data_IF_790945884717
#
_entry.id   IF_790945884717
#
_cell.length_a   1.000
_cell.length_b   1.000
_cell.length_c   1.000
_cell.angle_alpha   90.00
_cell.angle_beta   90.00
_cell.angle_gamma   90.00
#
_symmetry.space_group_name_H-M   'P 1'
#
loop_
_entity.id
_entity.type
_entity.pdbx_description
1 polymer ?
#
# COMPACT_ATOMS: atom_id res chain seq x y z
N UNK A 1 -6.44 4.14 -26.09
CA UNK A 1 -7.79 4.19 -25.25
C UNK A 1 -7.14 3.33 -24.19
N UNK A 2 -7.65 4.05 -22.89
CA UNK A 2 -6.83 3.09 -21.94
C UNK A 2 -7.90 1.76 -21.65
N UNK A 3 -7.34 0.91 -21.78
CA UNK A 3 -8.07 -0.57 -21.38
C UNK A 3 -8.43 -1.18 -19.77
N UNK A 4 -7.89 0.02 -19.12
CA UNK A 4 -8.18 -0.50 -17.37
C UNK A 4 -9.20 0.68 -17.68
N UNK A 5 -9.05 1.67 -17.45
CA UNK A 5 -10.45 2.68 -17.50
C UNK A 5 -11.56 1.98 -17.76
N UNK A 6 -11.79 0.96 -18.29
CA UNK A 6 -13.12 0.94 -19.49
C UNK A 6 -13.47 -0.47 -18.78
N UNK A 7 -12.88 -1.00 -18.12
CA UNK A 7 -13.21 -2.55 -17.34
C UNK A 7 -14.13 -1.87 -16.24
N UNK A 8 -15.55 -2.34 -16.10
CA UNK A 8 -15.92 -2.45 -15.01
C UNK A 8 -15.84 -2.84 -13.90
N UNK A 9 -16.08 -2.00 -12.20
CA UNK A 9 -15.24 -2.78 -11.49
C UNK A 9 -17.02 -3.51 -10.44
N UNK A 10 -16.62 -5.20 -10.63
CA UNK A 10 -17.83 -5.54 -9.62
C UNK A 10 -17.76 -5.12 -8.06
N UNK A 11 -18.80 -4.74 -7.39
CA UNK A 11 -19.29 -5.07 -5.81
C UNK A 11 -19.60 -6.02 -5.72
N UNK A 12 -18.96 -6.78 -4.58
CA UNK A 12 -19.10 -7.87 -3.89
C UNK A 12 -20.29 -7.69 -2.89
N UNK A 13 -20.84 -8.58 -2.64
CA UNK A 13 -22.71 -8.45 -2.00
C UNK A 13 -22.11 -8.01 -0.37
N UNK A 14 -21.18 -7.76 0.03
CA UNK A 14 -20.77 -7.23 1.20
C UNK A 14 -20.40 -5.66 1.21
N UNK A 15 -20.44 -5.68 0.30
CA UNK A 15 -19.52 -3.65 -0.17
C UNK A 15 -20.50 -2.79 -0.32
N UNK A 16 -20.80 -2.06 0.36
CA UNK A 16 -21.93 -0.63 0.32
C UNK A 16 -21.08 0.46 -0.57
N UNK A 17 -21.28 1.03 -1.39
CA UNK A 17 -20.56 1.86 -2.06
C UNK A 17 -21.50 3.27 -2.20
N UNK A 18 -21.81 4.32 -2.21
CA UNK A 18 -22.08 5.48 -2.18
C UNK A 18 -21.34 6.67 -2.83
N UNK A 19 -22.08 7.58 -3.97
CA UNK A 19 -21.92 8.34 -4.47
C UNK A 19 -22.07 9.17 -4.19
N UNK A 20 -21.43 10.67 -4.04
CA UNK A 20 -21.33 12.05 -3.29
C UNK A 20 -21.00 12.74 -4.60
N UNK A 21 -22.18 13.70 -5.19
CA UNK A 21 -21.94 14.63 -6.29
C UNK A 21 -21.47 16.04 -5.27
N UNK A 22 -19.98 16.78 -5.66
CA UNK A 22 -20.47 17.60 -5.15
C UNK A 22 -19.05 18.76 -6.03
N UNK A 23 -19.13 20.28 -5.96
CA UNK A 23 -18.57 21.04 -6.97
C UNK A 23 -17.66 21.08 -7.57
N UNK A 24 -16.99 20.32 -6.74
CA UNK A 24 -15.60 20.04 -6.86
C UNK A 24 -15.32 18.75 -7.66
N UNK A 25 -16.03 17.54 -7.62
CA UNK A 25 -15.95 16.41 -8.14
C UNK A 25 -16.73 15.03 -7.58
N UNK A 26 -16.84 14.39 -7.56
CA UNK A 26 -17.14 12.93 -7.12
C UNK A 26 -16.31 12.77 -5.84
N UNK A 27 -17.20 12.30 -4.69
CA UNK A 27 -17.02 11.92 -3.41
C UNK A 27 -17.56 10.67 -3.13
N UNK A 28 -16.88 9.48 -3.46
CA UNK A 28 -17.31 7.86 -3.26
C UNK A 28 -16.71 7.53 -2.12
N UNK A 29 -17.76 7.00 -1.07
CA UNK A 29 -17.41 6.41 -0.14
C UNK A 29 -17.94 4.73 0.26
N UNK A 30 -16.78 3.91 0.08
CA UNK A 30 -16.84 2.44 0.13
C UNK A 30 -16.89 2.23 1.77
N UNK A 31 -18.40 1.46 1.95
CA UNK A 31 -18.14 0.35 3.09
C UNK A 31 -18.09 -1.32 3.25
N UNK A 32 -17.44 -1.83 3.75
CA UNK A 32 -17.15 -3.44 3.45
C UNK A 32 -17.15 -3.77 5.45
N UNK A 33 -16.92 -5.25 5.39
CA UNK A 33 -16.82 -5.98 6.50
C UNK A 33 -15.31 -5.51 7.48
N UNK A 34 -14.32 -4.72 6.83
CA UNK A 34 -13.05 -4.83 7.23
C UNK A 34 -12.93 -3.09 7.73
N UNK A 35 -14.10 -2.67 7.13
CA UNK A 35 -14.15 -0.78 7.79
C UNK A 35 -14.58 -0.18 6.55
N UNK A 36 -14.04 1.17 6.10
CA UNK A 36 -14.65 2.05 5.64
C UNK A 36 -13.25 3.00 5.14
N UNK A 37 -13.52 3.12 3.55
CA UNK A 37 -13.09 4.47 2.96
C UNK A 37 -13.84 5.03 2.26
N UNK A 38 -12.66 6.57 1.96
CA UNK A 38 -13.67 7.56 1.13
C UNK A 38 -12.21 8.27 0.43
N UNK A 39 -12.79 8.80 -0.73
CA UNK A 39 -12.04 9.15 -1.88
C UNK A 39 -12.77 10.29 -2.26
N UNK A 40 -11.93 11.44 -2.85
CA UNK A 40 -12.62 12.12 -3.70
C UNK A 40 -11.97 12.33 -5.17
N UNK A 41 -12.96 11.92 -6.41
CA UNK A 41 -12.51 11.72 -7.42
C UNK A 41 -12.70 13.93 -8.35
N UNK A 42 -12.02 13.58 -8.79
CA UNK A 42 -11.90 15.18 -10.11
C UNK A 42 -13.13 14.61 -11.05
N UNK A 43 -13.37 16.31 -11.12
CA UNK A 43 -15.08 16.42 -12.11
C UNK A 43 -14.88 15.56 -13.39
N UNK A 44 -13.72 15.75 -14.08
CA UNK A 44 -13.59 15.12 -15.34
C UNK A 44 -13.76 13.81 -15.48
N UNK A 45 -14.28 12.99 -14.60
CA UNK A 45 -14.36 11.32 -14.44
C UNK A 45 -15.59 11.36 -13.96
N UNK A 46 -16.55 10.59 -14.33
CA UNK A 46 -18.29 10.19 -14.00
C UNK A 46 -17.90 8.57 -13.30
N UNK A 47 -18.57 8.83 -12.18
CA UNK A 47 -18.41 7.70 -11.72
C UNK A 47 -20.00 6.80 -11.66
N UNK A 48 -20.73 5.95 -12.21
CA UNK A 48 -21.51 5.71 -11.91
C UNK A 48 -22.01 4.24 -11.68
N UNK A 49 -23.23 3.83 -10.68
CA UNK A 49 -23.21 2.94 -10.09
C UNK A 49 -24.40 2.44 -10.71
N UNK A 50 -24.06 0.77 -11.47
CA UNK A 50 -25.31 0.26 -12.44
C UNK A 50 -25.34 -1.16 -11.29
N UNK A 51 -26.69 -1.44 -10.82
CA UNK A 51 -26.69 -2.38 -10.47
C UNK A 51 -25.31 -2.73 -9.15
N UNK A 52 -24.94 -4.08 -9.55
CA UNK A 52 -23.51 -4.64 -9.14
C UNK A 52 -22.50 -4.49 -9.36
N UNK A 53 -22.39 -3.39 -10.09
CA UNK A 53 -20.89 -3.05 -11.16
C UNK A 53 -21.02 -1.37 -10.89
N UNK A 54 -19.70 -0.92 -10.73
CA UNK A 54 -19.17 0.64 -10.51
C UNK A 54 -19.06 0.88 -12.19
N UNK A 55 -19.14 1.83 -13.19
CA UNK A 55 -18.26 2.31 -14.77
C UNK A 55 -18.12 3.83 -14.37
N UNK A 56 -16.89 4.10 -14.84
CA UNK A 56 -16.69 5.44 -15.01
C UNK A 56 -16.26 5.79 -16.50
N UNK A 57 -16.80 6.90 -16.38
CA UNK A 57 -16.78 7.90 -17.76
C UNK A 57 -16.04 8.84 -17.71
N UNK A 58 -15.34 9.19 -19.17
CA UNK A 58 -14.48 10.78 -19.12
C UNK A 58 -15.30 11.67 -19.97
N UNK A 59 -15.27 12.81 -19.47
CA UNK A 59 -15.76 13.73 -20.89
C UNK A 59 -15.36 14.23 -21.91
N UNK A 60 -13.70 13.96 -22.24
CA UNK A 60 -13.28 14.02 -23.43
C UNK A 60 -11.94 12.99 -23.17
N UNK A 61 -11.26 12.81 -24.38
CA UNK A 61 -10.15 12.45 -24.48
C UNK A 61 -8.48 13.08 -24.50
N UNK A 62 -8.73 13.83 -23.42
CA UNK A 62 -7.42 14.52 -23.80
C UNK A 62 -6.09 13.36 -22.64
N UNK A 63 -5.04 14.13 -22.87
CA UNK A 63 -4.07 13.08 -22.07
C UNK A 63 -4.22 12.81 -21.08
N UNK A 64 -4.49 14.60 -20.33
CA UNK A 64 -4.58 13.89 -18.82
C UNK A 64 -5.70 13.36 -18.05
N UNK A 65 -7.03 13.84 -18.28
CA UNK A 65 -8.47 13.07 -18.32
C UNK A 65 -8.52 11.52 -19.15
N UNK A 66 -7.51 11.12 -19.79
CA UNK A 66 -7.74 9.09 -20.09
C UNK A 66 -6.71 8.85 -18.89
N UNK A 67 -5.06 9.99 -18.29
CA UNK A 67 -4.88 9.16 -16.95
C UNK A 67 -5.26 9.38 -15.82
N UNK A 68 -6.61 10.23 -15.65
CA UNK A 68 -6.88 9.92 -14.60
C UNK A 68 -8.03 9.06 -14.37
N UNK A 69 -8.69 8.67 -16.25
CA UNK A 69 -9.57 7.81 -16.01
C UNK A 69 -8.46 6.25 -15.44
N UNK A 70 -7.90 5.54 -15.78
CA UNK A 70 -7.35 4.68 -15.53
C UNK A 70 -7.04 4.77 -14.19
N UNK A 71 -6.53 5.86 -13.88
CA UNK A 71 -6.06 6.10 -12.20
C UNK A 71 -7.34 6.19 -11.43
N UNK A 72 -8.38 6.82 -11.58
CA UNK A 72 -9.41 6.20 -10.86
C UNK A 72 -10.15 5.10 -10.91
N UNK A 73 -10.25 4.66 -11.83
CA UNK A 73 -10.60 3.48 -11.94
C UNK A 73 -10.19 2.54 -10.77
N UNK A 74 -8.35 2.37 -11.28
CA UNK A 74 -7.50 1.45 -10.03
C UNK A 74 -7.66 1.99 -8.79
N UNK A 75 -7.54 3.09 -8.14
CA UNK A 75 -7.64 3.66 -6.81
C UNK A 75 -9.12 2.87 -6.46
N UNK A 76 -10.39 3.31 -7.20
CA UNK A 76 -11.75 2.18 -6.76
C UNK A 76 -11.29 0.88 -6.31
N UNK A 77 -11.16 0.64 -7.25
CA UNK A 77 -10.25 -0.94 -7.46
C UNK A 77 -9.76 -1.22 -5.79
N UNK A 78 -9.00 -0.14 -5.91
CA UNK A 78 -8.19 -1.05 -4.30
C UNK A 78 -8.66 -0.73 -3.29
N UNK A 79 -9.93 0.54 -3.39
CA UNK A 79 -10.93 0.41 -2.30
C UNK A 79 -11.61 -0.52 -1.55
N UNK A 80 -12.41 -0.99 -2.94
CA UNK A 80 -13.41 -2.24 -2.42
C UNK A 80 -12.73 -3.56 -2.68
N UNK A 81 -11.45 -3.53 -2.42
CA UNK A 81 -10.57 -4.96 -2.41
C UNK A 81 -9.76 -4.54 -1.13
N UNK A 82 -9.74 -3.54 -0.54
CA UNK A 82 -9.47 -2.89 0.74
C UNK A 82 -10.23 -3.09 2.05
N UNK A 83 -11.60 -2.71 1.53
CA UNK A 83 -12.87 -3.05 2.76
C UNK A 83 -12.99 -4.67 2.28
N UNK A 84 -13.06 -5.53 1.75
CA UNK A 84 -12.75 -6.61 1.84
C UNK A 84 -11.94 -7.56 2.22
N UNK A 85 -11.02 -7.71 1.55
CA UNK A 85 -9.67 -8.65 1.55
C UNK A 85 -8.51 -8.17 2.56
N UNK A 86 -8.81 -6.74 2.71
CA UNK A 86 -7.25 -6.05 2.83
C UNK A 86 -5.95 -6.18 2.10
N UNK A 87 -5.09 -5.35 2.55
CA UNK A 87 -3.63 -5.25 2.25
C UNK A 87 -2.75 -5.60 3.23
N UNK A 88 -2.15 -6.65 3.00
CA UNK A 88 -0.86 -7.07 4.11
C UNK A 88 0.39 -6.82 2.91
N UNK A 89 1.77 -6.27 3.98
CA UNK A 89 2.89 -6.42 3.25
C UNK A 89 3.89 -6.82 4.50
N UNK A 90 4.87 -7.33 3.64
CA UNK A 90 5.81 -8.28 4.66
C UNK A 90 7.38 -7.76 4.53
N UNK A 91 8.01 -7.24 5.57
CA UNK A 91 9.56 -6.96 5.55
C UNK A 91 10.08 -8.21 6.16
N UNK A 92 11.57 -8.65 5.90
CA UNK A 92 12.45 -9.36 6.30
C UNK A 92 13.64 -8.28 6.63
N UNK A 93 13.93 -8.53 8.07
CA UNK A 93 15.54 -7.93 8.60
C UNK A 93 16.56 -9.34 8.68
N UNK A 94 17.90 -8.27 7.78
CA UNK A 94 18.63 -9.79 7.90
C UNK A 94 19.82 -8.73 8.23
N UNK A 95 20.55 -9.48 9.33
CA UNK A 95 21.74 -8.44 9.87
C UNK A 95 21.93 -9.42 11.48
N UNK A 96 22.70 -9.36 11.55
CA UNK A 96 23.38 -9.50 12.94
C UNK A 96 22.98 -8.73 14.06
N UNK A 97 22.50 -8.99 15.25
CA UNK A 97 22.12 -7.75 15.96
C UNK A 97 20.81 -6.99 15.89
N UNK A 98 20.60 -7.21 14.35
CA UNK A 98 19.18 -6.35 14.07
C UNK A 98 17.64 -6.97 14.36
N UNK A 99 17.02 -6.17 14.81
CA UNK A 99 15.68 -6.10 15.55
C UNK A 99 15.05 -5.51 15.27
N UNK A 100 13.40 -6.01 15.46
CA UNK A 100 12.45 -5.34 15.48
C UNK A 100 11.71 -5.36 16.78
N UNK A 101 10.83 -4.53 17.71
CA UNK A 101 9.80 -4.73 18.76
C UNK A 101 8.81 -4.15 18.52
N UNK A 102 7.66 -4.18 18.83
CA UNK A 102 6.46 -3.46 19.60
C UNK A 102 6.56 -3.27 20.56
N UNK A 103 6.17 -1.22 20.85
CA UNK A 103 6.06 -1.07 22.35
C UNK A 103 4.71 -0.54 22.07
N UNK A 104 3.80 -1.12 22.80
CA UNK A 104 2.68 -0.81 22.59
C UNK A 104 1.69 -0.58 21.14
N UNK A 105 1.60 0.56 20.65
CA UNK A 105 1.44 0.99 19.22
C UNK A 105 2.86 1.39 18.20
N UNK A 106 3.70 1.62 18.78
CA UNK A 106 4.93 1.86 18.29
C UNK A 106 6.39 0.76 17.78
N UNK A 107 6.04 0.77 16.63
CA UNK A 107 7.62 -0.58 16.53
C UNK A 107 8.91 0.14 16.38
N UNK A 108 9.58 -0.48 17.04
CA UNK A 108 10.85 -0.03 17.43
C UNK A 108 12.03 -1.07 16.86
N UNK A 109 12.82 -0.49 15.84
CA UNK A 109 13.40 -0.48 15.20
C UNK A 109 15.38 -0.76 15.55
N UNK A 110 15.96 -1.73 15.72
CA UNK A 110 17.60 -1.87 16.35
C UNK A 110 18.45 -1.93 15.21
N UNK A 111 18.42 -1.44 14.26
CA UNK A 111 19.14 -1.29 12.82
C UNK A 111 20.77 -1.02 13.10
N UNK A 112 21.21 -1.02 13.90
CA UNK A 112 23.25 -0.88 13.96
C UNK A 112 23.16 1.10 13.82
N UNK A 113 22.27 1.78 14.65
CA UNK A 113 22.76 3.23 14.89
C UNK A 113 22.58 3.18 16.20
N UNK A 114 23.28 4.14 16.55
CA UNK A 114 23.49 4.69 18.00
C UNK A 114 22.06 4.87 18.83
N UNK A 115 21.26 5.25 18.24
CA UNK A 115 19.77 5.65 18.86
C UNK A 115 18.87 4.42 18.50
N UNK A 116 17.86 3.78 18.66
CA UNK A 116 16.92 3.23 17.80
C UNK A 116 15.43 3.76 17.44
N UNK A 117 15.57 3.26 16.19
CA UNK A 117 14.37 3.99 15.34
C UNK A 117 13.43 4.08 15.47
N UNK A 118 12.29 5.14 15.98
CA UNK A 118 10.29 4.42 16.34
C UNK A 118 10.00 5.20 15.08
N UNK A 119 9.17 3.85 15.38
CA UNK A 119 7.95 4.39 13.56
C UNK A 119 6.35 3.89 14.31
N UNK A 120 5.81 4.83 14.01
CA UNK A 120 4.40 5.04 14.69
C UNK A 120 3.36 4.33 13.50
N UNK A 121 2.30 4.11 13.71
CA UNK A 121 1.09 3.51 12.72
C UNK A 121 0.57 5.08 12.46
N UNK A 122 0.12 5.17 11.00
CA UNK A 122 -0.41 6.85 10.65
C UNK A 122 -1.61 6.50 10.93
N UNK A 123 -2.49 5.43 11.10
CA UNK A 123 -3.56 5.19 11.03
C UNK A 123 -4.26 4.49 12.28
N UNK A 124 -5.26 4.42 13.37
CA UNK A 124 -5.38 2.86 13.93
C UNK A 124 -5.61 1.52 13.16
N UNK A 125 -6.16 1.95 11.71
CA UNK A 125 -7.37 0.74 11.01
C UNK A 125 -5.33 -0.11 10.05
N UNK A 126 -4.15 0.65 10.06
CA UNK A 126 -3.17 -0.01 9.95
C UNK A 126 -2.14 -0.86 11.18
N UNK A 127 -2.54 -2.09 11.02
CA UNK A 127 -1.74 -3.29 12.44
C UNK A 127 -0.76 -3.36 11.73
N UNK A 128 0.75 -3.21 12.73
CA UNK A 128 1.82 -3.50 12.61
C UNK A 128 1.96 -5.12 13.72
N UNK A 129 2.65 -5.56 12.69
CA UNK A 129 3.08 -7.05 13.42
C UNK A 129 4.02 -7.67 13.57
N UNK A 130 5.44 -8.37 14.70
CA UNK A 130 5.87 -8.76 14.18
C UNK A 130 6.19 -10.05 15.38
N UNK A 131 6.87 -11.13 14.45
CA UNK A 131 7.16 -12.38 14.78
C UNK A 131 8.09 -12.57 15.92
N UNK A 132 8.17 -13.94 16.52
CA UNK A 132 8.74 -13.98 17.61
C UNK A 132 10.20 -14.17 17.61
N UNK A 133 10.67 -14.22 16.20
CA UNK A 133 11.94 -13.73 15.71
C UNK A 133 12.44 -12.44 15.73
N UNK A 134 11.99 -11.50 16.42
CA UNK A 134 12.00 -9.97 16.12
C UNK A 134 12.70 -9.76 14.42
N UNK A 135 12.44 -10.32 13.27
CA UNK A 135 13.34 -10.78 12.01
C UNK A 135 12.50 -10.13 10.75
N UNK A 136 11.10 -10.86 11.06
CA UNK A 136 9.86 -10.48 10.64
C UNK A 136 8.64 -9.54 11.11
N UNK A 137 8.22 -8.49 9.79
CA UNK A 137 7.05 -7.43 10.05
C UNK A 137 5.97 -7.74 9.33
N UNK A 138 5.10 -7.65 9.62
CA UNK A 138 4.28 -8.06 8.74
C UNK A 138 3.15 -6.53 9.06
N UNK A 139 2.91 -6.11 8.07
CA UNK A 139 1.90 -4.65 7.54
C UNK A 139 0.57 -5.15 7.44
N UNK A 140 -0.53 -4.52 8.45
CA UNK A 140 -1.59 -4.59 7.50
C UNK A 140 -2.91 -3.75 7.45
N UNK A 141 -3.74 -3.84 6.52
CA UNK A 141 -4.43 -2.42 6.72
C UNK A 141 -5.72 -2.47 5.51
N UNK A 142 -6.77 -2.05 5.83
CA UNK A 142 -7.65 -1.16 4.53
C UNK A 142 -6.98 -0.87 3.67
N UNK A 143 -6.18 0.25 3.99
CA UNK A 143 -5.62 1.36 2.38
C UNK A 143 -4.74 1.06 2.44
N UNK A 144 -4.51 0.94 0.29
CA UNK A 144 -3.35 -0.11 -0.35
C UNK A 144 -2.14 1.21 0.31
N UNK A 145 -2.61 2.32 -0.25
CA UNK A 145 -1.65 3.46 -0.02
C UNK A 145 -0.60 3.74 1.17
N UNK A 146 -1.61 3.73 2.53
CA UNK A 146 -1.13 3.50 3.77
C UNK A 146 -0.10 2.54 4.38
N UNK A 147 -0.33 1.45 3.69
CA UNK A 147 0.26 0.33 3.76
C UNK A 147 1.58 0.13 3.23
N UNK A 148 1.23 0.51 1.87
CA UNK A 148 2.56 0.70 1.23
C UNK A 148 3.44 2.11 1.60
N UNK A 149 2.61 2.77 2.05
CA UNK A 149 4.27 4.13 2.49
C UNK A 149 4.79 3.93 3.71
N UNK A 150 3.94 3.20 4.54
CA UNK A 150 4.74 2.86 6.12
C UNK A 150 5.45 1.51 5.53
N UNK A 151 5.13 1.09 5.16
CA UNK A 151 6.12 -0.33 4.88
C UNK A 151 7.53 0.01 4.07
N UNK A 152 7.13 0.76 2.97
CA UNK A 152 8.52 1.79 2.29
C UNK A 152 9.42 2.42 3.15
N UNK A 153 8.48 3.48 4.06
CA UNK A 153 9.27 4.29 5.06
C UNK A 153 10.03 3.22 6.28
N UNK A 154 9.74 2.04 6.95
CA UNK A 154 9.85 1.06 7.13
C UNK A 154 11.43 1.04 6.71
N UNK A 155 11.05 0.31 5.44
CA UNK A 155 12.51 -0.43 4.83
C UNK A 155 13.52 0.78 4.50
N UNK A 156 12.89 1.98 4.27
CA UNK A 156 14.15 3.20 3.89
C UNK A 156 14.81 3.58 5.07
N UNK A 157 14.67 3.15 6.59
CA UNK A 157 15.31 3.35 7.85
C UNK A 157 16.68 2.62 7.59
N UNK A 158 16.48 1.21 7.39
CA UNK A 158 17.64 0.77 6.66
C UNK A 158 17.99 0.15 5.49
N UNK A 159 17.95 0.57 4.21
CA UNK A 159 18.04 -0.38 3.04
C UNK A 159 18.81 -1.27 2.72
N UNK A 160 18.46 -2.65 2.39
CA UNK A 160 19.14 -3.75 1.97
C UNK A 160 20.61 -3.39 1.13
N UNK A 161 21.91 -3.82 1.94
CA UNK A 161 23.39 -3.40 1.34
C UNK A 161 23.50 -4.55 -0.06
N UNK A 162 23.95 -4.09 -0.98
CA UNK A 162 24.50 -4.79 -1.96
C UNK A 162 25.07 -6.32 -1.87
N UNK A 163 26.37 -6.38 -0.87
CA UNK A 163 26.89 -7.54 -0.71
C UNK A 163 26.70 -7.81 0.17
N UNK A 164 26.55 -8.10 1.57
CA UNK A 164 25.97 -8.91 2.35
C UNK A 164 24.60 -9.24 2.45
N UNK A 165 23.59 -8.14 1.96
CA UNK A 165 22.18 -8.05 2.10
C UNK A 165 21.59 -7.82 3.54
N UNK A 166 22.60 -7.24 4.25
CA UNK A 166 22.34 -6.66 5.74
C UNK A 166 21.33 -5.54 5.41
N UNK A 167 20.29 -5.11 6.20
CA UNK A 167 19.19 -4.31 5.82
C UNK A 167 17.56 -4.83 6.24
N UNK A 168 16.76 -4.02 5.33
CA UNK A 168 15.27 -4.46 5.27
C UNK A 168 15.20 -4.56 3.99
N UNK A 169 14.25 -5.33 3.84
CA UNK A 169 14.25 -6.10 2.64
C UNK A 169 12.05 -6.27 2.09
N UNK A 170 11.75 -6.09 1.58
CA UNK A 170 10.54 -6.69 1.64
C UNK A 170 10.38 -8.74 1.29
N UNK A 171 10.03 -9.30 2.00
CA UNK A 171 9.65 -10.78 1.42
C UNK A 171 9.83 -11.03 0.30
N UNK A 172 9.12 -10.42 -0.74
CA UNK A 172 9.54 -11.47 -2.50
C UNK A 172 10.55 -9.73 -3.06
N UNK A 173 11.27 -9.19 -2.31
CA UNK A 173 12.52 -8.38 -2.75
C UNK A 173 13.64 -9.67 -2.98
N UNK A 174 14.18 -9.75 -4.52
CA UNK A 174 15.59 -10.25 -4.68
C UNK A 174 16.42 -9.15 -4.74
N UNK A 175 17.72 -9.09 -4.10
CA UNK A 175 18.54 -8.49 -3.79
C UNK A 175 19.70 -8.81 -4.94
N UNK A 176 19.93 -7.90 -5.64
CA UNK A 176 21.23 -8.32 -6.59
C UNK A 176 22.55 -8.24 -5.78
N UNK A 177 22.94 -9.20 -5.58
CA UNK A 177 24.40 -9.02 -4.75
C UNK A 177 25.49 -8.71 -5.58
N UNK A 178 26.47 -8.17 -5.32
CA UNK A 178 27.97 -7.79 -5.61
C UNK A 178 29.14 -8.90 -5.06
N UNK A 179 29.88 -9.29 -5.78
CA UNK A 179 30.93 -9.83 -5.41
C UNK A 179 31.97 -8.84 -4.48
N UNK A 180 32.44 -9.05 -3.64
CA UNK A 180 33.48 -8.12 -2.80
C UNK A 180 34.91 -8.79 -3.64
N UNK A 181 35.77 -7.41 -3.41
CA UNK A 181 37.37 -7.26 -4.01
C UNK A 181 38.05 -8.61 -4.18
N UNK A 182 37.41 -9.46 -2.96
CA UNK A 182 38.68 -10.91 -2.62
C UNK A 182 38.30 -11.84 -3.56
N UNK A 183 36.83 -11.46 -4.04
CA UNK A 183 36.04 -12.70 -5.19
C UNK A 183 36.92 -12.49 -6.62
N UNK A 184 36.84 -11.15 -6.76
CA UNK A 184 37.56 -10.68 -7.81
C UNK A 184 38.51 -11.15 -8.37
N UNK A 185 39.66 -11.46 -7.94
CA UNK A 185 41.03 -11.84 -8.15
C UNK A 185 41.13 -13.11 -8.25
N UNK A 186 40.24 -14.04 -8.79
CA UNK A 186 40.69 -15.06 -9.62
C UNK A 186 40.32 -15.54 -11.14
#
# INVERSE_FOLDING_TARGET
MSRIGKNPINIPDKVEVTITDSASGQTVKVKGPKGELEAKFRKEIKIAKEDKKIVLSRENDEKLVRSLHGLSRSLLQNMILGVTEGFKKELDIIGVGYKAQLQGAKLVLQMGYSHPVEVESPNKETKIEVDKTQTHITITGISKQTVGDLAAYIRSVRLPEPYKGKGIKYSNERIRRKVGKSAAKK
#
